data_IF_535759333754
#
_entry.id   IF_535759333754
#
_cell.length_a   1.000
_cell.length_b   1.000
_cell.length_c   1.000
_cell.angle_alpha   90.00
_cell.angle_beta   90.00
_cell.angle_gamma   90.00
#
_symmetry.space_group_name_H-M   'P 1'
#
loop_
_entity.id
_entity.type
_entity.pdbx_description
1 polymer ?
#
# COMPACT_ATOMS: atom_id res chain seq x y z
N UNK A 1 -4.71 25.18 2.69
CA UNK A 1 -4.63 25.28 0.86
C UNK A 1 -2.93 24.99 0.79
N UNK A 2 -2.77 25.17 -0.43
CA UNK A 2 -1.25 25.27 -1.11
C UNK A 2 -1.07 26.87 -1.60
N UNK A 3 -0.72 27.68 -0.50
CA UNK A 3 -0.60 29.48 -0.85
C UNK A 3 0.50 29.36 -1.82
N UNK A 4 1.40 28.93 -1.61
CA UNK A 4 2.96 29.17 -2.34
C UNK A 4 3.43 27.63 -2.88
N UNK A 5 4.83 27.75 -3.64
CA UNK A 5 5.03 26.75 -4.41
C UNK A 5 5.89 25.52 -3.37
N UNK A 6 5.03 24.32 -3.43
CA UNK A 6 5.57 23.16 -2.34
C UNK A 6 5.82 22.26 -2.98
N UNK A 7 7.21 21.85 -2.90
CA UNK A 7 8.14 20.87 -3.50
C UNK A 7 7.84 20.98 -5.27
N UNK A 8 7.77 21.84 -6.03
CA UNK A 8 7.19 22.20 -7.43
C UNK A 8 6.10 22.06 -7.71
N UNK A 9 5.05 21.76 -6.75
CA UNK A 9 3.72 21.69 -6.61
C UNK A 9 3.52 23.12 -6.87
N UNK A 10 2.82 23.75 -8.12
CA UNK A 10 2.09 25.70 -7.40
C UNK A 10 0.88 25.60 -6.72
N UNK A 11 0.82 26.86 -5.95
CA UNK A 11 -0.34 27.01 -5.46
C UNK A 11 -1.47 26.66 -6.08
N UNK A 12 -2.95 25.94 -5.29
CA UNK A 12 -3.83 25.78 -5.85
C UNK A 12 -4.31 27.11 -4.99
N UNK A 13 -4.68 27.40 -3.90
CA UNK A 13 -5.38 28.38 -3.36
C UNK A 13 -6.61 27.88 -2.79
N UNK A 14 -7.22 26.66 -2.70
CA UNK A 14 -8.10 25.83 -2.29
C UNK A 14 -7.38 24.77 -1.65
N UNK A 15 -8.32 24.02 -0.73
CA UNK A 15 -8.46 23.03 0.16
C UNK A 15 -7.82 21.65 -0.35
N UNK A 16 -6.86 21.38 -0.09
CA UNK A 16 -6.31 20.22 -0.22
C UNK A 16 -6.06 19.17 0.57
N UNK A 17 -6.74 17.75 0.22
CA UNK A 17 -6.26 17.03 1.66
C UNK A 17 -5.03 16.13 1.02
N UNK A 18 -4.42 15.67 2.04
CA UNK A 18 -3.24 14.97 2.51
C UNK A 18 -3.49 13.51 3.06
N UNK A 19 -3.25 12.40 1.97
CA UNK A 19 -3.22 11.25 2.48
C UNK A 19 -1.98 10.68 3.04
N UNK A 20 -1.63 10.15 4.16
CA UNK A 20 -0.35 9.41 4.49
C UNK A 20 -0.56 8.39 5.18
N UNK A 21 0.37 7.67 5.35
CA UNK A 21 0.72 6.60 6.35
C UNK A 21 2.02 6.79 6.89
N UNK A 22 1.37 6.63 8.41
CA UNK A 22 2.27 7.13 9.48
C UNK A 22 2.55 5.68 10.38
N UNK A 23 3.71 5.17 10.81
CA UNK A 23 4.29 4.07 11.88
C UNK A 23 4.86 5.03 13.42
N UNK A 24 4.41 5.12 13.72
CA UNK A 24 5.10 6.01 15.09
C UNK A 24 5.83 4.92 16.51
N UNK A 25 7.15 4.78 16.49
CA UNK A 25 6.88 4.24 18.21
C UNK A 25 7.04 5.45 19.26
N UNK A 26 6.70 5.10 20.60
CA UNK A 26 6.49 5.08 21.72
C UNK A 26 7.35 4.97 22.21
N UNK A 27 7.64 5.28 23.31
CA UNK A 27 8.60 4.56 24.67
C UNK A 27 8.67 5.80 25.96
N UNK A 28 7.99 5.13 26.70
CA UNK A 28 7.38 6.21 27.98
C UNK A 28 6.71 7.58 27.95
N UNK A 29 6.09 7.28 27.18
CA UNK A 29 4.97 8.40 26.78
C UNK A 29 5.61 9.55 25.86
N UNK A 30 6.50 9.21 25.04
CA UNK A 30 7.37 10.12 23.76
C UNK A 30 7.80 9.85 22.91
N UNK A 31 7.17 10.14 21.69
CA UNK A 31 7.79 10.01 20.20
C UNK A 31 9.23 9.90 20.14
N UNK A 32 9.92 8.24 19.49
CA UNK A 32 11.26 8.32 19.54
C UNK A 32 11.43 7.91 18.29
N UNK A 33 10.94 7.69 17.47
CA UNK A 33 11.11 7.20 16.00
C UNK A 33 9.38 7.32 15.32
N UNK A 34 9.23 8.00 14.30
CA UNK A 34 8.27 8.16 13.04
C UNK A 34 8.88 8.17 11.61
N UNK A 35 7.95 7.01 10.68
CA UNK A 35 8.46 6.86 9.53
C UNK A 35 6.56 7.21 9.20
N UNK A 36 7.11 8.00 8.08
CA UNK A 36 6.03 8.96 7.29
C UNK A 36 5.72 8.39 5.91
N UNK A 37 5.16 8.09 5.23
CA UNK A 37 4.46 8.42 3.86
C UNK A 37 3.52 9.13 3.38
N UNK A 38 3.63 9.72 2.32
CA UNK A 38 3.20 11.39 1.99
C UNK A 38 2.33 10.76 0.71
N UNK A 39 1.29 10.47 0.48
CA UNK A 39 0.89 10.42 -1.34
C UNK A 39 1.22 12.00 -1.94
N UNK A 40 2.56 12.57 -2.33
CA UNK A 40 2.69 13.55 -2.64
C UNK A 40 1.88 13.24 -4.38
N UNK A 41 1.87 12.42 -5.12
CA UNK A 41 1.16 12.18 -6.50
C UNK A 41 -0.66 12.85 -6.25
N UNK A 42 -1.43 12.50 -5.24
CA UNK A 42 -2.43 13.32 -4.90
C UNK A 42 -2.63 14.19 -4.77
N UNK A 43 -1.63 15.05 -3.98
CA UNK A 43 -1.35 16.30 -4.06
C UNK A 43 -1.35 17.08 -5.18
N UNK A 44 -0.43 16.41 -6.14
CA UNK A 44 -0.23 16.85 -7.34
C UNK A 44 -1.78 16.63 -8.45
N UNK A 45 -2.29 15.79 -8.01
CA UNK A 45 -3.54 15.66 -9.04
C UNK A 45 -4.71 16.44 -8.82
N UNK A 46 -4.74 16.90 -7.29
CA UNK A 46 -5.86 18.10 -6.67
C UNK A 46 -5.55 19.58 -7.11
N UNK A 47 -4.06 19.59 -7.59
CA UNK A 47 -3.07 20.81 -8.23
C UNK A 47 -3.46 20.66 -9.55
N UNK A 48 -3.97 20.31 -10.30
CA UNK A 48 -4.13 19.70 -11.81
C UNK A 48 -2.67 19.91 -12.37
N UNK A 49 -2.04 19.21 -11.84
CA UNK A 49 -0.51 18.66 -12.12
C UNK A 49 -0.46 17.21 -12.33
N UNK A 50 -0.34 16.56 -13.25
CA UNK A 50 -0.31 14.82 -13.58
C UNK A 50 0.92 14.38 -13.94
N UNK A 51 1.90 13.74 -13.54
CA UNK A 51 3.22 14.08 -14.13
C UNK A 51 3.71 12.30 -14.86
N UNK A 52 2.21 11.28 -14.77
CA UNK A 52 2.45 9.88 -14.96
C UNK A 52 1.03 9.79 -15.87
N UNK A 53 1.00 8.08 -16.50
CA UNK A 53 0.17 8.03 -17.24
C UNK A 53 -1.56 7.84 -16.31
N UNK A 54 -2.74 7.77 -17.06
CA UNK A 54 -3.46 7.63 -15.90
C UNK A 54 -3.98 6.63 -14.85
N UNK A 55 -4.27 6.29 -13.66
CA UNK A 55 -3.82 5.33 -12.82
C UNK A 55 -5.20 4.40 -13.62
N UNK A 56 -5.00 3.06 -13.55
CA UNK A 56 -6.03 1.84 -13.96
C UNK A 56 -6.88 2.06 -12.77
N UNK A 57 -6.68 2.09 -11.25
CA UNK A 57 -7.24 2.10 -10.46
C UNK A 57 -8.11 3.12 -10.19
N UNK A 58 -8.97 3.88 -9.37
CA UNK A 58 -9.83 4.56 -8.79
C UNK A 58 -9.15 5.53 -7.98
N UNK A 59 -8.89 6.85 -8.52
CA UNK A 59 -8.39 7.78 -7.77
C UNK A 59 -9.16 8.24 -6.87
N UNK A 60 -10.34 8.63 -6.71
CA UNK A 60 -11.12 9.04 -5.89
C UNK A 60 -11.63 8.26 -4.61
N UNK A 61 -11.46 7.28 -4.35
CA UNK A 61 -12.07 5.70 -3.54
C UNK A 61 -11.28 5.56 -2.71
N UNK A 62 -11.14 6.12 -1.86
CA UNK A 62 -10.64 5.83 -0.62
C UNK A 62 -11.53 6.42 0.67
N UNK A 63 -11.56 5.29 1.77
CA UNK A 63 -12.55 5.16 2.74
C UNK A 63 -11.78 4.44 4.41
N UNK A 64 -12.37 4.67 5.17
CA UNK A 64 -12.04 4.11 6.36
C UNK A 64 -12.37 2.94 6.01
N UNK A 65 -11.86 2.54 7.30
CA UNK A 65 -12.62 0.56 7.68
C UNK A 65 -14.03 0.71 7.46
N UNK A 66 -14.49 -0.32 6.78
CA UNK A 66 -16.05 -0.65 6.51
C UNK A 66 -16.97 -0.23 8.06
N UNK A 67 -16.08 -1.72 9.11
CA UNK A 67 -16.36 -1.70 10.49
C UNK A 67 -16.39 -0.23 11.32
N UNK A 68 -15.85 0.78 11.12
CA UNK A 68 -14.77 1.52 11.81
C UNK A 68 -14.33 1.59 12.74
N UNK A 69 -13.03 0.42 12.58
CA UNK A 69 -12.58 -0.07 13.36
C UNK A 69 -11.08 0.52 13.65
N UNK A 70 -10.76 1.95 12.58
CA UNK A 70 -9.52 2.08 12.35
C UNK A 70 -9.17 3.00 13.63
N UNK A 71 -9.58 2.99 14.63
CA UNK A 71 -9.32 3.78 15.66
C UNK A 71 -9.92 3.22 16.85
N UNK A 72 -8.69 1.87 17.81
CA UNK A 72 -9.54 0.78 18.54
C UNK A 72 -8.64 1.85 20.21
N UNK A 73 -9.65 1.74 20.56
CA UNK A 73 -9.25 2.58 21.96
C UNK A 73 -9.30 1.33 23.37
N UNK A 74 -10.12 0.37 23.01
CA UNK A 74 -10.03 -0.93 23.89
C UNK A 74 -8.30 -1.50 24.26
N UNK A 75 -8.67 -2.59 24.99
CA UNK A 75 -7.12 -3.16 25.51
C UNK A 75 -6.71 -4.30 24.07
N UNK A 76 -5.61 -4.14 23.82
CA UNK A 76 -5.32 -5.24 22.93
C UNK A 76 -5.33 -6.54 22.78
N UNK A 77 -6.21 -6.53 21.70
CA UNK A 77 -6.40 -8.55 21.54
C UNK A 77 -5.22 -8.99 20.99
N UNK A 78 -4.20 -9.15 21.85
CA UNK A 78 -2.99 -10.13 22.08
C UNK A 78 -3.13 -11.34 20.71
N UNK A 79 -4.53 -12.40 21.40
CA UNK A 79 -4.63 -13.65 20.83
C UNK A 79 -4.52 -13.67 19.55
N UNK A 80 -5.98 -12.53 19.24
CA UNK A 80 -6.33 -12.35 17.71
C UNK A 80 -5.33 -11.60 16.78
N UNK A 81 -4.65 -10.49 17.54
CA UNK A 81 -3.80 -9.88 16.68
C UNK A 81 -2.76 -10.79 16.10
N UNK A 82 -1.89 -11.82 17.07
CA UNK A 82 -1.16 -12.57 16.48
C UNK A 82 -1.47 -13.39 15.40
N UNK A 83 -2.88 -13.88 15.40
CA UNK A 83 -3.75 -14.70 14.10
C UNK A 83 -3.55 -13.64 13.03
N UNK A 84 -4.29 -12.98 13.45
CA UNK A 84 -4.50 -11.87 11.98
C UNK A 84 -2.55 -11.44 11.44
N UNK A 85 -2.16 -11.20 12.36
CA UNK A 85 -0.62 -10.92 11.53
C UNK A 85 0.51 -12.10 10.85
N UNK A 86 -0.16 -13.61 11.22
CA UNK A 86 0.22 -14.80 11.14
C UNK A 86 -0.35 -15.07 9.70
N UNK A 87 -1.85 -14.58 9.04
CA UNK A 87 -2.43 -14.72 8.08
C UNK A 87 -1.80 -13.53 6.74
N UNK A 88 -1.68 -12.08 7.29
CA UNK A 88 -0.82 -11.39 6.55
C UNK A 88 0.41 -11.62 6.01
N UNK A 89 1.62 -12.30 7.10
CA UNK A 89 2.64 -12.76 6.91
C UNK A 89 2.90 -14.23 5.78
N UNK A 90 1.82 -14.65 6.06
CA UNK A 90 1.29 -16.47 5.07
C UNK A 90 1.36 -15.91 3.85
N UNK A 91 0.07 -14.65 3.40
CA UNK A 91 -0.18 -13.98 2.74
C UNK A 91 0.90 -13.52 1.61
N UNK A 92 2.08 -12.50 2.72
CA UNK A 92 3.61 -11.86 2.01
C UNK A 92 4.41 -13.12 1.44
N UNK A 93 4.05 -14.72 2.19
CA UNK A 93 5.06 -15.56 1.25
C UNK A 93 4.56 -15.99 0.66
N UNK A 94 3.58 -16.03 0.32
CA UNK A 94 2.87 -16.31 -1.04
C UNK A 94 3.12 -15.46 -2.02
N UNK A 95 3.02 -14.39 -1.78
CA UNK A 95 3.47 -13.34 -2.90
C UNK A 95 5.42 -13.44 -3.50
N UNK A 96 5.72 -13.95 -2.80
CA UNK A 96 6.81 -14.48 -3.12
C UNK A 96 7.25 -15.85 -3.94
N UNK A 97 6.57 -16.75 -3.98
CA UNK A 97 6.21 -17.74 -4.88
C UNK A 97 5.69 -17.84 -6.61
N UNK A 98 5.54 -16.14 -6.79
CA UNK A 98 5.19 -16.29 -8.47
C UNK A 98 6.32 -16.96 -9.55
N UNK A 99 5.67 -17.75 -10.27
CA UNK A 99 6.35 -18.14 -11.04
C UNK A 99 6.96 -17.93 -12.21
N UNK A 100 6.72 -16.49 -12.48
CA UNK A 100 7.33 -15.80 -13.37
C UNK A 100 5.97 -15.63 -14.59
N UNK A 101 4.60 -16.71 -14.58
CA UNK A 101 3.79 -16.68 -15.58
C UNK A 101 2.48 -16.37 -14.95
N UNK A 102 1.99 -17.24 -14.26
CA UNK A 102 0.47 -17.47 -14.05
C UNK A 102 0.43 -16.93 -12.41
N UNK A 103 -0.47 -15.78 -12.00
CA UNK A 103 -0.40 -15.03 -10.74
C UNK A 103 -1.30 -16.02 -9.84
N UNK A 104 -1.76 -17.17 -9.85
CA UNK A 104 -2.34 -18.04 -9.47
C UNK A 104 -1.40 -19.21 -8.28
N UNK A 105 -0.01 -18.82 -9.16
CA UNK A 105 1.20 -19.52 -8.48
C UNK A 105 1.16 -18.66 -6.94
N UNK A 106 0.77 -17.03 -6.92
CA UNK A 106 0.64 -16.68 -5.53
C UNK A 106 -0.07 -16.74 -4.64
N UNK A 107 -1.15 -18.17 -4.87
CA UNK A 107 -2.58 -18.32 -4.25
C UNK A 107 -3.19 -17.17 -3.47
N UNK A 108 -3.08 -15.95 -4.74
CA UNK A 108 -3.90 -15.02 -3.61
C UNK A 108 -5.45 -15.02 -3.12
N UNK A 109 -5.87 -16.08 -3.95
CA UNK A 109 -7.48 -16.45 -3.56
C UNK A 109 -7.76 -16.35 -2.01
N UNK A 110 -6.69 -17.30 -1.83
CA UNK A 110 -6.83 -18.08 0.03
C UNK A 110 -6.78 -16.75 0.96
N UNK A 111 -6.19 -15.26 0.58
CA UNK A 111 -5.91 -14.45 1.43
C UNK A 111 -7.29 -13.68 1.70
N UNK A 112 -7.71 -12.97 0.25
CA UNK A 112 -8.50 -12.04 0.52
C UNK A 112 -9.54 -12.20 0.24
N UNK A 113 -11.13 -11.88 0.60
CA UNK A 113 -12.54 -11.73 0.42
C UNK A 113 -12.53 -11.27 -0.75
N UNK A 114 -13.50 -12.20 -1.44
CA UNK A 114 -13.95 -12.12 -3.12
C UNK A 114 -14.13 -10.66 -3.35
N UNK A 115 -14.28 -10.12 -2.36
CA UNK A 115 -14.68 -8.44 -2.86
C UNK A 115 -14.43 -7.03 -2.42
N UNK A 116 -12.81 -7.78 -1.86
CA UNK A 116 -12.22 -6.87 -1.31
C UNK A 116 -11.61 -5.62 -2.02
N UNK A 117 -11.60 -4.21 -0.63
CA UNK A 117 -10.91 -2.95 -1.69
C UNK A 117 -9.08 -2.80 -1.48
N UNK A 118 -8.62 -2.82 -2.10
CA UNK A 118 -7.44 -2.57 -2.25
C UNK A 118 -6.74 -0.74 -2.74
N UNK A 119 -6.75 0.16 -1.08
CA UNK A 119 -6.77 1.09 -1.54
C UNK A 119 -5.46 1.82 -2.01
N UNK A 120 -5.03 1.57 -3.16
CA UNK A 120 -3.66 1.65 -3.29
C UNK A 120 -3.47 3.18 -4.20
N UNK A 121 -2.04 3.59 -3.70
CA UNK A 121 -1.87 5.01 -3.79
C UNK A 121 -2.07 5.60 -5.09
N UNK A 122 -1.83 7.40 -5.64
CA UNK A 122 -2.09 7.73 -6.55
C UNK A 122 -1.09 7.18 -7.58
N UNK A 123 -1.55 7.27 -8.76
CA UNK A 123 -0.60 6.97 -9.90
C UNK A 123 -1.14 5.39 -10.21
N UNK A 124 -1.84 4.10 -9.18
CA UNK A 124 -2.29 3.06 -9.18
C UNK A 124 -3.44 3.11 -8.83
N UNK A 125 -3.85 3.57 -7.91
CA UNK A 125 -5.53 3.82 -7.63
C UNK A 125 -6.38 2.47 -6.81
N UNK A 126 -7.25 2.91 -6.12
CA UNK A 126 -8.14 2.04 -5.45
C UNK A 126 -8.51 0.92 -6.66
N UNK A 127 -8.35 -0.60 -6.56
CA UNK A 127 -8.91 -1.44 -6.99
C UNK A 127 -10.11 -2.42 -6.26
N UNK A 128 -11.03 -2.90 -7.03
CA UNK A 128 -12.08 -4.00 -5.95
C UNK A 128 -11.84 -5.78 -6.53
N UNK A 129 -11.70 -6.31 -5.61
CA UNK A 129 -11.73 -7.21 -5.86
C UNK A 129 -10.22 -8.29 -6.54
N UNK A 130 -10.15 -9.79 -6.92
CA UNK A 130 -8.83 -10.45 -7.07
C UNK A 130 -8.53 -9.81 -8.51
N UNK A 131 -9.36 -9.69 -9.37
CA UNK A 131 -9.52 -9.51 -11.01
C UNK A 131 -9.29 -7.97 -11.39
N UNK A 132 -9.44 -7.09 -10.04
CA UNK A 132 -9.58 -5.50 -10.16
C UNK A 132 -8.12 -5.43 -9.85
N UNK A 133 -7.42 -5.84 -8.51
CA UNK A 133 -6.27 -6.12 -8.14
C UNK A 133 -5.29 -7.06 -9.25
N UNK A 134 -5.44 -7.68 -9.54
CA UNK A 134 -4.42 -8.68 -10.39
C UNK A 134 -3.96 -7.39 -11.87
N UNK A 135 -5.34 -7.06 -12.38
CA UNK A 135 -5.28 -6.21 -13.55
C UNK A 135 -4.70 -5.06 -13.56
N UNK A 136 -4.94 -3.96 -12.54
CA UNK A 136 -4.54 -2.61 -11.97
C UNK A 136 -3.44 -2.61 -11.26
N UNK A 137 -2.80 -3.64 -10.64
CA UNK A 137 -2.09 -3.36 -9.46
C UNK A 137 -0.47 -4.34 -9.59
N UNK A 138 -1.13 -6.05 -9.85
CA UNK A 138 -0.15 -6.92 -9.64
C UNK A 138 0.73 -7.28 -11.00
N UNK A 139 -0.12 -7.48 -12.11
CA UNK A 139 0.30 -7.73 -13.24
C UNK A 139 1.58 -6.00 -13.83
N UNK A 140 0.75 -5.31 -13.94
CA UNK A 140 1.78 -4.02 -14.43
C UNK A 140 3.02 -3.90 -12.96
N UNK A 141 2.67 -4.23 -12.37
CA UNK A 141 4.16 -3.89 -11.34
C UNK A 141 4.69 -5.29 -11.22
N UNK A 142 4.57 -6.79 -11.54
CA UNK A 142 5.11 -7.73 -12.11
C UNK A 142 6.16 -7.14 -13.64
N UNK A 143 5.32 -7.13 -14.57
CA UNK A 143 5.63 -6.36 -15.85
C UNK A 143 6.84 -5.64 -16.01
N UNK A 144 7.07 -4.58 -15.03
CA UNK A 144 7.95 -3.26 -14.65
C UNK A 144 9.27 -3.52 -13.86
N UNK A 145 8.58 -4.92 -13.25
CA UNK A 145 9.92 -5.18 -12.04
C UNK A 145 10.03 -6.74 -11.86
N UNK A 146 10.68 -7.39 -12.66
CA UNK A 146 10.24 -8.75 -12.79
C UNK A 146 11.45 -9.56 -12.05
N UNK A 147 12.59 -8.81 -11.54
CA UNK A 147 13.56 -9.31 -10.23
C UNK A 147 12.83 -8.66 -9.23
N UNK A 148 12.01 -8.28 -8.43
CA UNK A 148 11.38 -7.43 -7.58
C UNK A 148 11.63 -8.58 -6.37
N UNK A 149 12.09 -8.21 -4.91
CA UNK A 149 12.43 -9.35 -3.90
C UNK A 149 12.09 -8.12 -2.33
N UNK A 150 11.39 -8.81 -1.81
CA UNK A 150 11.25 -8.14 -0.20
C UNK A 150 13.09 -8.36 0.26
N UNK A 151 13.11 -7.22 0.56
CA UNK A 151 14.30 -6.28 1.12
C UNK A 151 13.58 -6.72 2.70
N UNK A 152 13.03 -5.87 3.10
CA UNK A 152 13.21 -5.81 4.83
C UNK A 152 11.66 -5.07 5.51
N UNK A 153 10.96 -5.96 6.69
CA UNK A 153 10.16 -4.88 7.24
C UNK A 153 10.52 -4.95 8.64
N UNK A 154 10.47 -3.70 8.85
CA UNK A 154 10.60 -3.00 10.09
C UNK A 154 9.67 -2.95 11.08
N UNK A 155 8.75 -2.40 10.79
CA UNK A 155 7.46 -3.10 11.51
C UNK A 155 6.69 -4.07 10.90
N UNK A 156 5.62 -5.19 12.15
CA UNK A 156 5.32 -6.00 11.90
C UNK A 156 4.20 -5.64 13.19
N UNK A 157 2.99 -4.85 12.98
CA UNK A 157 2.08 -4.53 14.19
C UNK A 157 0.43 -4.95 13.99
N UNK A 158 0.11 -5.25 15.50
CA UNK A 158 -1.20 -5.62 15.19
C UNK A 158 -1.75 -5.23 16.15
N UNK A 159 -3.28 -5.46 16.39
CA UNK A 159 -4.20 -5.16 17.23
C UNK A 159 -5.63 -5.62 17.25
N UNK A 160 -6.06 -6.48 17.32
CA UNK A 160 -7.05 -7.28 17.50
C UNK A 160 -7.21 -7.36 15.75
N UNK A 161 -8.44 -6.86 14.73
CA UNK A 161 -8.20 -7.97 13.57
C UNK A 161 -7.47 -6.70 12.63
N UNK A 162 -6.55 -6.06 13.01
CA UNK A 162 -5.73 -4.91 12.15
C UNK A 162 -4.33 -5.19 12.08
N UNK A 163 -3.41 -5.61 11.44
CA UNK A 163 -2.21 -5.06 11.19
C UNK A 163 -1.89 -4.48 10.15
N UNK A 164 -0.62 -4.12 10.67
CA UNK A 164 0.59 -2.47 10.18
C UNK A 164 1.75 -3.91 9.34
N UNK A 165 2.01 -3.57 7.92
CA UNK A 165 3.42 -4.34 7.95
C UNK A 165 3.98 -2.90 7.21
N UNK A 166 5.22 -2.57 7.21
CA UNK A 166 6.04 -1.45 6.23
C UNK A 166 7.62 -2.39 6.56
N UNK A 167 8.18 -1.13 5.69
CA UNK A 167 9.68 -1.45 5.51
C UNK A 167 10.25 0.27 4.73
N UNK A 168 11.29 0.18 5.25
CA UNK A 168 12.46 1.07 4.55
C UNK A 168 13.82 0.90 4.31
N UNK A 169 13.82 0.65 3.33
CA UNK A 169 12.98 -0.35 2.08
C UNK A 169 12.23 -1.34 2.40
N UNK A 170 11.34 -1.73 2.16
CA UNK A 170 10.46 -2.96 1.74
C UNK A 170 10.80 -3.79 0.84
N UNK A 171 10.97 -3.28 -0.57
CA UNK A 171 10.92 -3.92 -1.98
C UNK A 171 12.35 -3.23 -2.24
N UNK A 172 13.27 -4.17 -3.11
CA UNK A 172 14.21 -3.61 -3.97
C UNK A 172 13.68 -4.35 -5.70
N UNK A 173 14.84 -3.49 -6.22
CA UNK A 173 13.74 -4.17 -8.11
C UNK A 173 14.89 -3.22 -8.77
N UNK A 174 14.81 -4.14 -9.90
CA UNK A 174 15.32 -3.13 -11.24
C UNK A 174 14.09 -2.85 -12.42
N UNK A 175 13.98 -1.59 -12.55
CA UNK A 175 12.92 -0.66 -13.12
C UNK A 175 13.38 -1.35 -14.43
N UNK A 176 13.34 -2.70 -14.87
CA UNK A 176 13.65 -3.15 -16.55
C UNK A 176 12.96 -3.74 -17.43
N UNK A 177 11.38 -3.32 -17.05
CA UNK A 177 10.26 -3.60 -17.85
C UNK A 177 8.92 -2.22 -18.01
N UNK A 178 8.02 -2.67 -19.06
CA UNK A 178 6.88 -1.33 -18.93
C UNK A 178 6.09 -1.45 -17.94
N UNK A 179 5.11 -0.47 -18.22
CA UNK A 179 4.12 -0.21 -17.24
C UNK A 179 4.15 0.35 -15.56
N UNK A 180 5.49 0.67 -15.42
CA UNK A 180 6.11 1.05 -14.68
C UNK A 180 5.48 2.86 -14.11
N UNK A 181 4.38 2.71 -14.01
CA UNK A 181 3.42 3.72 -13.78
C UNK A 181 3.05 4.39 -14.85
N UNK A 182 2.97 4.36 -16.61
CA UNK A 182 3.68 4.90 -17.56
C UNK A 182 5.26 5.44 -17.54
N UNK A 183 5.69 4.96 -17.18
CA UNK A 183 7.10 5.48 -17.22
C UNK A 183 7.82 4.36 -18.01
N UNK A 184 8.32 4.65 -18.97
CA UNK A 184 9.42 3.44 -19.62
C UNK A 184 10.88 2.88 -19.03
N UNK A 185 11.17 1.78 -19.27
CA UNK A 185 11.93 0.59 -18.50
C UNK A 185 13.59 2.18 -18.53
N UNK A 186 14.08 2.07 -17.18
CA UNK A 186 15.16 3.19 -16.63
C UNK A 186 16.09 2.26 -16.46
N UNK A 187 16.39 0.81 -16.55
CA UNK A 187 17.35 0.13 -16.06
C UNK A 187 17.84 0.29 -14.62
N UNK A 188 17.29 1.54 -13.76
CA UNK A 188 17.85 1.49 -12.32
C UNK A 188 17.32 0.70 -11.53
N UNK A 189 18.11 0.42 -10.69
CA UNK A 189 17.74 -0.43 -9.33
C UNK A 189 17.06 0.55 -7.99
N UNK A 190 15.64 0.31 -7.58
CA UNK A 190 15.21 1.10 -7.39
C UNK A 190 14.90 0.20 -5.67
N UNK A 191 14.36 1.28 -4.64
CA UNK A 191 13.70 1.12 -3.53
C UNK A 191 12.79 1.32 -3.33
N UNK A 192 11.53 0.61 -2.88
CA UNK A 192 10.51 1.05 -2.98
C UNK A 192 10.13 1.20 -1.19
N UNK A 193 9.25 2.10 -0.22
CA UNK A 193 9.20 2.22 0.60
C UNK A 193 7.46 1.77 0.75
N UNK A 194 7.31 0.59 1.47
CA UNK A 194 5.78 0.26 1.24
C UNK A 194 5.24 0.18 3.03
N UNK A 195 3.69 1.13 3.55
CA UNK A 195 3.22 0.86 4.44
C UNK A 195 2.20 0.58 4.25
N UNK A 196 1.67 -0.92 4.65
CA UNK A 196 0.31 -1.98 4.41
C UNK A 196 -0.70 -1.93 5.54
N UNK A 197 -1.70 -1.68 5.86
CA UNK A 197 -2.62 -1.34 6.61
C UNK A 197 -3.63 -2.50 6.09
N UNK A 198 -3.82 -3.38 7.00
CA UNK A 198 -4.92 -4.74 6.94
C UNK A 198 -5.65 -4.83 7.39
N UNK A 199 -7.03 -4.79 7.01
CA UNK A 199 -8.13 -5.27 8.04
C UNK A 199 -8.61 -6.99 8.23
N UNK A 200 -8.36 -7.60 9.02
CA UNK A 200 -8.91 -9.28 8.66
C UNK A 200 -9.89 -9.32 9.38
N UNK A 201 -10.80 -10.37 8.79
CA UNK A 201 -12.13 -10.47 9.09
C UNK A 201 -12.25 -12.16 9.10
N UNK A 202 -12.52 -12.69 9.90
CA UNK A 202 -11.99 -14.54 10.28
C UNK A 202 -11.01 -14.51 9.89
N UNK A 203 -10.68 -15.49 8.20
CA UNK A 203 -9.22 -15.85 7.80
C UNK A 203 -8.91 -14.99 6.63
N UNK A 204 -9.58 -13.90 6.13
CA UNK A 204 -9.41 -13.55 4.87
C UNK A 204 -9.44 -11.77 4.84
N UNK A 205 -8.61 -10.90 4.30
CA UNK A 205 -8.21 -9.74 4.03
C UNK A 205 -9.28 -8.84 3.51
N UNK A 206 -10.75 -8.50 4.07
CA UNK A 206 -11.32 -7.50 3.20
C UNK A 206 -11.01 -6.37 2.77
N UNK A 207 -10.12 -5.64 3.69
CA UNK A 207 -9.38 -4.13 2.91
C UNK A 207 -8.12 -3.86 3.51
N UNK A 208 -7.14 -3.09 2.07
CA UNK A 208 -6.17 -3.36 2.67
C UNK A 208 -5.39 -1.19 2.58
N UNK A 209 -5.09 -0.83 2.83
CA UNK A 209 -4.22 0.46 2.67
C UNK A 209 -3.06 0.46 2.69
#
# INVERSE_FOLDING_TARGET
SIAEDWLGIPPTHDIVTLRCCEITQVIDGRLVESHVLIDTLDVMRQAGVWPIAPSLGSETTWLSPADSSGVNLDAVEHERGREALKLVKAMHAGLGTFDGKDLRSMDHARYWEPGFLWYGPSGIGTTKGLAGFEAHHQTPCLRAFPDRRVDKHIANIYDGDNVVTGGWPTVVATHSGPDGLGVGPTGNFIRMRVMDFYRVAGDLNPENW
#
